data_IF_804007458634
#
_entry.id   IF_804007458634
#
_cell.length_a   1.000
_cell.length_b   1.000
_cell.length_c   1.000
_cell.angle_alpha   90.00
_cell.angle_beta   90.00
_cell.angle_gamma   90.00
#
_symmetry.space_group_name_H-M   'P 1'
#
loop_
_entity.id
_entity.type
_entity.pdbx_description
1 polymer ?
#
# COMPACT_ATOMS: atom_id res chain seq x y z
N UNK A 1 -2.23 -2.24 9.58
CA UNK A 1 -2.39 -0.76 9.43
C UNK A 1 -2.21 -0.81 7.77
N UNK A 2 -3.18 -0.31 7.24
CA UNK A 2 -2.78 -0.55 5.57
C UNK A 2 -2.29 0.84 5.11
N UNK A 3 -2.68 1.63 5.85
CA UNK A 3 -2.59 3.23 5.07
C UNK A 3 -1.46 3.88 5.15
N UNK A 4 -0.22 3.26 6.24
CA UNK A 4 1.09 3.83 6.56
C UNK A 4 1.51 2.64 5.60
N UNK A 5 1.00 1.01 5.13
CA UNK A 5 2.16 0.17 4.40
C UNK A 5 1.49 0.71 3.34
N UNK A 6 0.74 1.19 2.47
CA UNK A 6 0.44 1.95 1.06
C UNK A 6 0.91 2.72 0.57
N UNK A 7 1.11 3.69 1.93
CA UNK A 7 2.66 4.67 1.39
C UNK A 7 4.08 4.33 1.54
N UNK A 8 4.07 3.16 1.96
CA UNK A 8 5.49 2.79 2.12
C UNK A 8 5.94 1.82 0.81
N UNK A 9 4.08 0.90 0.36
CA UNK A 9 4.74 0.14 -1.08
C UNK A 9 4.51 1.46 -2.11
N UNK A 10 3.98 2.24 -2.26
CA UNK A 10 3.86 2.87 -2.95
C UNK A 10 5.50 4.02 -3.45
N UNK A 11 6.04 4.27 -2.35
CA UNK A 11 7.27 4.99 -2.43
C UNK A 11 8.35 4.41 -3.09
N UNK A 12 8.34 3.41 -2.20
CA UNK A 12 9.39 2.05 -2.67
C UNK A 12 9.03 1.43 -3.72
N UNK A 13 8.17 1.23 -4.38
CA UNK A 13 7.69 0.64 -5.59
C UNK A 13 7.92 1.91 -6.70
N UNK A 14 7.58 3.15 -6.46
CA UNK A 14 7.94 4.08 -7.34
C UNK A 14 9.80 4.46 -7.07
N UNK A 15 10.38 4.50 -6.63
CA UNK A 15 11.78 4.50 -6.51
C UNK A 15 12.17 3.29 -6.93
N UNK A 16 11.93 2.27 -7.06
CA UNK A 16 12.03 1.05 -7.82
C UNK A 16 11.85 1.74 -9.28
N UNK A 17 10.92 2.02 -9.81
CA UNK A 17 10.73 2.23 -11.23
C UNK A 17 11.36 3.43 -11.70
N UNK A 18 11.74 4.55 -11.18
CA UNK A 18 12.57 5.80 -10.97
C UNK A 18 14.25 5.21 -11.01
N UNK A 19 14.67 4.17 -11.12
CA UNK A 19 15.65 3.79 -10.86
C UNK A 19 16.74 4.22 -9.60
N UNK A 20 15.90 5.04 -8.70
CA UNK A 20 16.84 5.68 -7.57
C UNK A 20 17.05 4.49 -6.36
N UNK A 21 15.93 3.44 -6.25
CA UNK A 21 15.85 2.21 -5.47
C UNK A 21 16.68 0.87 -6.35
N UNK A 22 17.61 -0.07 -5.24
CA UNK A 22 17.81 -1.35 -5.93
C UNK A 22 17.01 -1.84 -5.84
N UNK A 23 16.14 -2.36 -7.59
CA UNK A 23 15.47 -3.14 -7.33
C UNK A 23 15.84 -4.80 -6.31
N UNK A 24 16.66 -5.31 -6.56
CA UNK A 24 17.23 -6.76 -6.11
C UNK A 24 16.81 -6.23 -4.63
N UNK A 25 17.29 -5.46 -3.58
CA UNK A 25 16.84 -4.82 -2.27
C UNK A 25 15.98 -4.42 -1.82
N UNK A 26 14.92 -3.81 -2.41
CA UNK A 26 14.07 -3.35 -2.05
C UNK A 26 12.57 -4.18 -2.60
N UNK A 27 12.62 -4.45 -3.89
CA UNK A 27 11.42 -5.65 -4.32
C UNK A 27 10.50 -6.35 -3.31
N UNK A 28 11.38 -7.20 -2.90
CA UNK A 28 10.93 -8.72 -1.54
C UNK A 28 10.00 -8.30 -0.63
N UNK A 29 10.26 -6.87 -0.18
CA UNK A 29 10.07 -5.79 0.55
C UNK A 29 8.24 -5.09 0.22
N UNK A 30 8.50 -4.82 -0.88
CA UNK A 30 7.40 -4.51 -1.76
C UNK A 30 6.42 -5.37 -1.84
N UNK A 31 6.60 -6.33 -2.77
CA UNK A 31 5.93 -7.62 -3.04
C UNK A 31 5.32 -8.40 -1.63
N UNK A 32 6.06 -8.16 -0.50
CA UNK A 32 5.29 -8.64 0.59
C UNK A 32 3.71 -7.30 1.38
N UNK A 33 4.61 -6.55 0.86
CA UNK A 33 3.72 -5.24 1.66
C UNK A 33 2.20 -5.27 0.91
N UNK A 34 2.54 -5.74 -0.94
CA UNK A 34 1.84 -5.55 -1.60
C UNK A 34 0.79 -6.95 -1.51
N UNK A 35 1.53 -7.86 -1.29
CA UNK A 35 0.31 -9.64 -1.00
C UNK A 35 -0.30 -9.21 0.11
N UNK A 36 0.07 -8.69 1.09
CA UNK A 36 -0.30 -8.00 2.71
C UNK A 36 -1.67 -7.66 2.61
N UNK A 37 -1.46 -6.61 1.76
CA UNK A 37 -2.96 -5.36 1.68
C UNK A 37 -4.32 -5.67 0.74
N UNK A 38 -3.40 -7.01 -0.22
CA UNK A 38 -4.46 -7.35 -1.47
C UNK A 38 -5.59 -8.07 -0.06
N UNK A 39 -4.69 -9.01 0.66
CA UNK A 39 -5.83 -9.78 1.82
C UNK A 39 -6.54 -8.93 2.53
N UNK A 40 -6.43 -7.38 2.65
CA UNK A 40 -7.60 -6.77 3.29
C UNK A 40 -8.57 -6.10 2.64
N UNK A 41 -8.24 -6.40 1.68
CA UNK A 41 -10.04 -5.98 0.44
C UNK A 41 -11.00 -6.76 0.74
N UNK A 42 -11.77 -6.15 0.96
CA UNK A 42 -13.23 -7.05 1.08
C UNK A 42 -13.65 -7.56 0.05
N UNK A 43 -14.45 -8.08 -0.33
CA UNK A 43 -15.25 -9.05 -1.13
C UNK A 43 -16.24 -7.42 -1.97
N UNK A 44 -16.48 -6.69 -1.43
CA UNK A 44 -17.39 -5.83 -1.63
C UNK A 44 -16.13 -4.28 -2.04
N UNK A 45 -14.71 -4.30 -1.98
CA UNK A 45 -13.84 -3.91 -2.58
C UNK A 45 -13.41 -2.68 -1.67
N UNK A 46 -13.85 -2.58 -0.06
CA UNK A 46 -13.20 -2.09 0.73
C UNK A 46 -11.85 -2.62 0.99
N UNK A 47 -10.99 -1.41 1.28
CA UNK A 47 -10.04 -1.71 2.31
C UNK A 47 -9.90 -1.33 3.12
N UNK A 48 -9.74 -2.64 3.85
CA UNK A 48 -9.77 -2.77 5.72
C UNK A 48 -8.75 -2.17 6.46
N UNK A 49 -8.37 -2.26 7.78
CA UNK A 49 -8.04 -1.75 8.57
C UNK A 49 -6.35 -0.47 8.48
N UNK A 50 -7.66 0.21 7.83
CA UNK A 50 -7.19 1.98 7.75
C UNK A 50 -7.44 2.03 9.27
N UNK A 51 -5.96 3.07 9.96
CA UNK A 51 -5.90 3.42 11.04
C UNK A 51 -6.83 4.63 11.03
N UNK A 52 -7.88 5.07 11.84
CA UNK A 52 -8.49 6.19 11.78
C UNK A 52 -7.92 7.10 12.03
N UNK A 53 -8.15 8.65 11.71
CA UNK A 53 -7.90 9.91 12.58
C UNK A 53 -7.69 10.24 14.00
N UNK A 54 -6.66 10.54 14.49
CA UNK A 54 -6.46 10.26 15.90
C UNK A 54 -4.82 11.05 16.19
N UNK A 55 -4.78 11.79 17.52
CA UNK A 55 -3.79 12.40 18.30
C UNK A 55 -2.04 11.71 18.54
N UNK A 56 -2.57 10.33 18.42
CA UNK A 56 -1.68 9.33 18.38
C UNK A 56 -1.57 7.84 17.96
N UNK A 57 -0.61 6.92 17.49
CA UNK A 57 -0.76 5.45 17.04
C UNK A 57 -2.05 4.81 17.78
N UNK A 58 -3.08 4.36 17.13
CA UNK A 58 -4.61 3.64 17.69
C UNK A 58 -4.32 2.45 16.94
N UNK A 59 -5.87 1.60 17.02
CA UNK A 59 -5.37 0.39 16.51
C UNK A 59 -6.29 0.32 14.88
N UNK A 60 -6.23 -0.52 14.43
CA UNK A 60 -7.01 -0.11 13.12
C UNK A 60 -7.65 -1.70 12.97
N UNK A 61 -8.88 -2.21 12.58
CA UNK A 61 -9.86 -3.26 12.46
C UNK A 61 -10.14 -3.49 11.32
N UNK A 62 -10.52 -4.83 11.01
CA UNK A 62 -11.43 -4.65 9.89
C UNK A 62 -12.48 -4.35 8.86
N UNK A 63 -13.44 -3.60 10.33
CA UNK A 63 -14.36 -2.77 9.43
C UNK A 63 -14.43 -1.08 9.63
N UNK A 64 -12.66 -1.28 9.21
CA UNK A 64 -12.34 0.27 9.28
C UNK A 64 -11.71 0.90 8.25
N UNK A 65 -12.18 2.02 7.32
CA UNK A 65 -11.83 2.33 5.89
C UNK A 65 -11.58 4.11 6.07
N UNK A 66 -10.35 4.51 5.62
CA UNK A 66 -10.89 6.04 5.06
C UNK A 66 -10.11 6.06 4.18
N UNK A 67 -10.70 7.67 3.27
CA UNK A 67 -10.31 8.08 2.26
C UNK A 67 -8.72 8.16 1.37
N UNK A 68 -8.59 8.59 2.51
CA UNK A 68 -6.82 8.67 2.48
C UNK A 68 -6.09 7.49 2.28
N UNK A 69 -6.75 6.30 2.88
CA UNK A 69 -6.27 5.01 3.03
C UNK A 69 -6.46 4.46 1.60
N UNK A 70 -7.61 4.57 1.24
CA UNK A 70 -7.53 4.37 -0.30
C UNK A 70 -6.91 4.82 -1.10
N UNK A 71 -7.07 6.19 -1.25
CA UNK A 71 -5.89 7.05 -2.05
C UNK A 71 -5.03 6.37 -2.03
N UNK A 72 -3.74 6.31 -0.30
CA UNK A 72 -2.68 5.21 -0.65
C UNK A 72 -2.15 4.38 -1.71
N UNK A 73 -3.51 3.38 -1.16
CA UNK A 73 -3.42 1.87 -2.26
C UNK A 73 -3.49 2.30 -3.01
N UNK A 74 -4.23 3.13 -4.03
CA UNK A 74 -4.59 3.02 -5.32
C UNK A 74 -3.26 3.40 -5.94
N UNK A 75 -2.75 4.26 -5.24
CA UNK A 75 -1.19 4.94 -5.88
C UNK A 75 -0.13 3.64 -5.44
N UNK A 76 -0.24 3.38 -4.40
CA UNK A 76 0.40 1.57 -4.73
C UNK A 76 0.50 0.95 -5.73
N UNK A 77 -0.96 0.47 -5.91
CA UNK A 77 -1.14 -0.30 -7.20
C UNK A 77 -0.59 0.26 -8.24
N UNK A 78 -0.84 1.79 -8.57
CA UNK A 78 -0.61 1.93 -10.03
C UNK A 78 0.70 1.79 -10.07
N UNK A 79 1.88 2.03 -8.74
CA UNK A 79 3.20 1.76 -9.09
C UNK A 79 3.91 0.23 -9.53
N UNK A 80 2.98 -0.77 -8.60
CA UNK A 80 3.15 -1.94 -8.70
C UNK A 80 2.86 -2.34 -10.16
N UNK A 81 1.44 -1.72 -10.80
CA UNK A 81 1.36 -2.09 -11.79
C UNK A 81 2.05 -1.59 -13.04
N UNK A 82 3.16 -0.42 -13.34
CA UNK A 82 4.45 0.31 -13.70
C UNK A 82 5.62 -1.08 -13.41
N UNK A 83 5.77 -1.12 -12.30
CA UNK A 83 6.90 -2.22 -11.68
C UNK A 83 6.59 -3.83 -12.51
N UNK A 84 5.71 -4.18 -13.33
CA UNK A 84 5.61 -5.15 -14.01
C UNK A 84 5.23 -5.12 -15.34
N UNK A 85 5.28 -3.95 -15.90
CA UNK A 85 5.43 -3.80 -17.55
C UNK A 85 3.96 -2.96 -17.52
N UNK A 86 2.95 -2.51 -16.88
CA UNK A 86 2.02 -1.46 -17.44
C UNK A 86 2.12 -0.24 -17.83
N UNK A 87 1.49 0.11 -18.62
CA UNK A 87 1.70 1.58 -19.02
C UNK A 87 0.66 2.32 -18.33
#
# INVERSE_FOLDING_TARGET
ETSGSSFFTFGLAWGINEGILDRATYLPAVEKAWKAMMGHVTEEGMLSYVQPIGAEPGEAYPDKTEVYGVGAFLSAGSEMYKLYGGK
#
